data_IF_484009978475
#
_entry.id   IF_484009978475
#
_cell.length_a   1.000
_cell.length_b   1.000
_cell.length_c   1.000
_cell.angle_alpha   90.00
_cell.angle_beta   90.00
_cell.angle_gamma   90.00
#
_symmetry.space_group_name_H-M   'P 1'
#
loop_
_entity.id
_entity.type
_entity.pdbx_description
1 polymer ?
#
# COMPACT_ATOMS: atom_id res chain seq x y z
N UNK A 1 5.47 33.33 11.38
CA UNK A 1 5.30 32.27 10.79
C UNK A 1 5.50 33.03 9.41
N UNK A 2 6.35 32.85 8.82
CA UNK A 2 6.21 33.11 7.13
C UNK A 2 5.59 32.07 7.03
N UNK A 3 4.65 32.91 5.76
CA UNK A 3 3.46 32.45 5.14
C UNK A 3 4.28 32.34 3.71
N UNK A 4 4.58 31.04 3.17
CA UNK A 4 5.43 30.82 2.20
C UNK A 4 4.28 30.91 0.97
N UNK A 5 4.34 32.11 0.22
CA UNK A 5 3.69 32.21 -1.09
C UNK A 5 4.21 32.03 -2.23
N UNK A 6 4.33 30.39 -2.72
CA UNK A 6 4.79 29.84 -3.84
C UNK A 6 3.82 29.23 -4.87
N UNK A 7 3.89 29.03 -5.38
CA UNK A 7 2.41 28.84 -6.78
C UNK A 7 2.65 27.23 -6.42
N UNK A 8 3.18 26.44 -5.65
CA UNK A 8 3.56 25.20 -5.20
C UNK A 8 3.14 24.97 -3.70
N UNK A 9 2.84 26.04 -3.25
CA UNK A 9 2.07 25.87 -1.66
C UNK A 9 0.73 24.75 -1.65
N UNK A 10 -0.08 24.99 -2.54
CA UNK A 10 -1.02 23.88 -3.02
C UNK A 10 -0.88 22.86 -3.34
N UNK A 11 0.02 22.58 -3.91
CA UNK A 11 0.53 21.22 -4.36
C UNK A 11 1.79 20.63 -3.04
N UNK A 12 2.06 21.03 -2.03
CA UNK A 12 2.62 20.28 -1.39
C UNK A 12 1.95 19.52 -0.35
N UNK A 13 0.43 19.25 0.20
CA UNK A 13 -0.09 17.86 0.26
C UNK A 13 0.42 16.61 -0.71
N UNK A 14 0.69 17.07 -1.69
CA UNK A 14 0.06 15.86 -2.95
C UNK A 14 1.54 14.99 -2.65
N UNK A 15 2.87 15.93 -2.50
CA UNK A 15 4.16 15.34 -2.24
C UNK A 15 4.20 14.71 -0.74
N UNK A 16 3.12 14.14 -0.47
CA UNK A 16 3.34 12.29 -0.13
C UNK A 16 4.03 11.31 -0.41
N UNK A 17 5.66 11.62 0.10
CA UNK A 17 6.16 10.21 -0.64
C UNK A 17 5.39 9.33 -0.21
N UNK A 18 5.63 7.75 -0.56
CA UNK A 18 4.52 6.28 -0.37
C UNK A 18 5.32 6.00 0.80
N UNK A 19 4.79 6.43 2.05
CA UNK A 19 4.82 6.00 3.47
C UNK A 19 4.32 4.30 3.44
N UNK A 20 5.46 3.60 3.86
CA UNK A 20 5.35 2.44 4.09
C UNK A 20 4.70 1.86 5.52
N UNK A 21 5.49 2.45 6.10
CA UNK A 21 5.16 2.43 7.64
C UNK A 21 3.68 2.70 7.79
N UNK A 22 2.90 3.77 7.69
CA UNK A 22 1.46 3.97 7.77
C UNK A 22 0.42 2.57 6.57
N UNK A 23 1.16 2.45 5.10
CA UNK A 23 0.70 1.06 4.73
C UNK A 23 0.08 0.19 5.90
N UNK A 24 1.58 -0.21 6.45
CA UNK A 24 1.35 -1.45 7.57
C UNK A 24 0.50 -1.27 8.80
N UNK A 25 0.12 0.32 9.03
CA UNK A 25 -0.43 0.38 10.44
C UNK A 25 -2.12 0.47 9.99
N UNK A 26 -2.29 0.92 8.92
CA UNK A 26 -3.69 0.75 8.05
C UNK A 26 -4.06 -0.90 7.36
N UNK A 27 -3.24 -2.10 7.25
CA UNK A 27 -3.27 -3.00 6.96
C UNK A 27 -3.83 -4.07 8.25
N UNK A 28 -2.62 -3.65 9.36
CA UNK A 28 -3.05 -4.03 10.71
C UNK A 28 -4.78 -3.79 11.56
N UNK A 29 -5.05 -2.19 11.64
CA UNK A 29 -6.37 -2.00 11.54
C UNK A 29 -7.70 -2.62 10.62
N UNK A 30 -7.19 -2.97 9.47
CA UNK A 30 -8.16 -3.73 8.84
C UNK A 30 -8.25 -5.22 8.79
N UNK A 31 -7.47 -5.29 9.59
CA UNK A 31 -7.27 -7.01 10.10
C UNK A 31 -8.41 -6.94 11.15
N UNK A 32 -7.67 -6.09 11.84
CA UNK A 32 -8.32 -6.17 13.44
C UNK A 32 -9.78 -5.79 13.57
N UNK A 33 -9.92 -4.98 12.51
CA UNK A 33 -11.41 -3.99 13.01
C UNK A 33 -12.70 -4.52 11.88
N UNK A 34 -12.14 -4.91 10.72
CA UNK A 34 -12.98 -5.53 9.89
C UNK A 34 -12.79 -6.62 9.64
N UNK A 35 -12.02 -7.91 9.82
CA UNK A 35 -11.46 -8.73 9.09
C UNK A 35 -11.21 -8.90 8.09
N UNK A 36 -10.63 -7.99 7.45
CA UNK A 36 -10.21 -7.85 5.97
C UNK A 36 -8.91 -8.01 6.29
N UNK A 37 -7.97 -8.80 5.16
CA UNK A 37 -6.55 -8.77 4.95
C UNK A 37 -6.13 -8.01 3.73
N UNK A 38 -5.26 -7.10 4.52
CA UNK A 38 -4.22 -7.02 3.26
C UNK A 38 -2.80 -7.29 2.88
N UNK A 39 -2.32 -8.12 2.06
CA UNK A 39 -1.05 -8.42 2.01
C UNK A 39 -0.44 -7.86 1.18
N UNK A 40 0.87 -7.15 1.08
CA UNK A 40 1.69 -6.65 0.11
C UNK A 40 2.72 -8.51 0.68
N UNK A 41 2.94 -8.51 -1.35
CA UNK A 41 4.58 -9.90 -0.62
C UNK A 41 5.39 -9.40 -0.50
N UNK A 42 6.02 -7.91 0.01
CA UNK A 42 6.84 -7.46 0.30
C UNK A 42 7.66 -8.24 1.49
N UNK A 43 6.62 -7.99 2.35
CA UNK A 43 6.39 -8.41 4.00
C UNK A 43 6.33 -9.88 4.34
N UNK A 44 6.32 -10.40 3.05
CA UNK A 44 6.63 -11.81 3.60
C UNK A 44 7.91 -12.46 3.11
N UNK A 45 8.74 -13.40 4.23
CA UNK A 45 10.12 -13.22 4.34
C UNK A 45 10.11 -14.62 3.14
N UNK A 46 9.70 -15.28 3.30
CA UNK A 46 9.83 -16.66 2.45
C UNK A 46 9.41 -16.34 0.95
N UNK A 47 9.69 -16.95 -0.22
CA UNK A 47 9.52 -17.41 -1.24
C UNK A 47 7.94 -17.64 -2.06
N UNK A 48 8.14 -18.96 -0.94
CA UNK A 48 6.70 -19.11 -1.65
C UNK A 48 5.44 -18.85 -0.79
N UNK A 49 5.38 -18.31 0.49
CA UNK A 49 4.58 -17.39 1.10
C UNK A 49 3.52 -16.39 0.01
N UNK A 50 5.51 -15.64 -0.61
CA UNK A 50 4.79 -14.29 -1.62
C UNK A 50 4.28 -15.42 -2.27
N UNK A 51 4.70 -16.27 -3.25
CA UNK A 51 3.81 -17.12 -4.30
C UNK A 51 2.37 -17.40 -3.93
N UNK A 52 2.02 -17.82 -2.70
CA UNK A 52 0.73 -18.37 -2.61
C UNK A 52 -0.54 -16.84 -2.18
N UNK A 53 0.35 -15.90 -1.81
CA UNK A 53 -0.55 -14.40 -1.74
C UNK A 53 -1.00 -13.76 -2.96
N UNK A 54 0.62 -14.28 -4.30
CA UNK A 54 0.11 -13.30 -5.62
C UNK A 54 -1.30 -14.80 -6.16
N UNK A 55 -1.35 -15.81 -6.01
CA UNK A 55 -2.00 -16.88 -6.45
C UNK A 55 -3.58 -16.78 -6.42
N UNK A 56 -3.34 -16.68 -4.57
CA UNK A 56 -4.51 -15.99 -4.36
C UNK A 56 -5.50 -14.61 -4.03
N UNK A 57 -4.75 -13.47 -4.92
CA UNK A 57 -4.83 -12.25 -5.25
C UNK A 57 -5.85 -12.51 -6.99
N UNK A 58 -4.93 -13.67 -7.47
CA UNK A 58 -5.13 -13.99 -9.04
C UNK A 58 -6.68 -14.66 -9.19
N UNK A 59 -6.98 -15.38 -8.38
CA UNK A 59 -8.25 -15.91 -7.85
C UNK A 59 -8.98 -15.35 -7.49
N UNK A 60 -8.78 -14.23 -7.07
CA UNK A 60 -9.87 -13.18 -6.35
C UNK A 60 -10.18 -11.80 -7.03
N UNK A 61 -8.93 -11.36 -7.93
CA UNK A 61 -9.22 -11.02 -8.46
C UNK A 61 -8.61 -10.37 -9.77
N UNK A 62 -8.35 -11.92 -10.89
CA UNK A 62 -7.99 -11.92 -11.77
C UNK A 62 -6.88 -11.28 -12.25
N UNK A 63 -5.71 -11.81 -13.17
CA UNK A 63 -4.27 -11.39 -13.65
C UNK A 63 -3.93 -10.59 -13.54
N UNK A 64 -2.78 -10.24 -11.94
CA UNK A 64 -2.38 -9.17 -11.90
C UNK A 64 -1.83 -7.85 -13.40
N UNK A 65 -2.78 -6.96 -13.53
CA UNK A 65 -2.39 -5.80 -14.66
C UNK A 65 -0.58 -5.89 -14.94
N UNK A 66 0.26 -6.47 -15.69
CA UNK A 66 1.48 -5.67 -15.79
C UNK A 66 1.36 -4.21 -16.86
N UNK A 67 1.59 -3.80 -16.22
CA UNK A 67 1.48 -2.13 -17.29
C UNK A 67 3.12 -2.25 -17.52
N UNK A 68 3.60 -2.80 -18.93
CA UNK A 68 4.55 -1.99 -19.45
C UNK A 68 4.94 -0.87 -19.70
#
# INVERSE_FOLDING_TARGET
MSRVRSSLASFAPLNHLPDPARARQAARAAWHDAGLILINPEWLPGWADRKQAEILAEKCHGKRKVTK
#
